data_IF_738884493990
#
_entry.id   IF_738884493990
#
_cell.length_a   1.000
_cell.length_b   1.000
_cell.length_c   1.000
_cell.angle_alpha   90.00
_cell.angle_beta   90.00
_cell.angle_gamma   90.00
#
_symmetry.space_group_name_H-M   'P 1'
#
loop_
_entity.id
_entity.type
_entity.pdbx_description
1 polymer ?
#
# COMPACT_ATOMS: atom_id res chain seq x y z
N UNK A 1 6.23 14.77 -9.89
CA UNK A 1 5.96 13.97 -9.19
C UNK A 1 4.92 14.47 -8.27
N UNK A 2 3.66 13.30 -8.25
CA UNK A 2 2.30 13.69 -7.05
C UNK A 2 3.05 13.38 -5.85
N UNK A 3 2.55 14.35 -5.04
CA UNK A 3 2.49 14.08 -3.20
C UNK A 3 2.23 13.29 -2.55
N UNK A 4 2.29 12.77 -1.35
CA UNK A 4 1.49 11.46 -0.64
C UNK A 4 0.19 12.40 -0.43
N UNK A 5 0.41 13.87 -0.19
CA UNK A 5 -1.04 15.04 0.31
C UNK A 5 -2.12 14.42 -0.87
N UNK A 6 -1.68 14.87 -2.27
CA UNK A 6 -2.37 14.45 -3.43
C UNK A 6 -3.28 12.90 -3.31
N UNK A 7 -2.86 12.07 -2.80
CA UNK A 7 -3.32 10.97 -3.37
C UNK A 7 -4.74 10.55 -3.06
N UNK A 8 -5.43 11.09 -1.99
CA UNK A 8 -6.39 11.33 -1.56
C UNK A 8 -7.77 11.91 -2.90
N UNK A 9 -6.66 13.58 -2.94
CA UNK A 9 -8.04 13.70 -4.28
C UNK A 9 -7.96 12.66 -5.66
N UNK A 10 -6.88 12.42 -5.79
CA UNK A 10 -6.59 11.45 -7.13
C UNK A 10 -7.43 10.26 -6.93
N UNK A 11 -7.59 9.52 -6.01
CA UNK A 11 -8.38 8.50 -5.45
C UNK A 11 -10.05 8.67 -5.90
N UNK A 12 -10.09 9.71 -5.06
CA UNK A 12 -11.72 10.41 -5.13
C UNK A 12 -11.97 10.46 -6.63
N UNK A 13 -11.00 11.10 -7.99
CA UNK A 13 -11.02 11.17 -9.11
C UNK A 13 -11.15 10.03 -9.93
N UNK A 14 -10.51 8.76 -9.30
CA UNK A 14 -11.00 7.57 -9.90
C UNK A 14 -11.85 7.15 -9.98
N UNK A 15 -12.37 7.18 -8.70
CA UNK A 15 -13.47 6.38 -8.53
C UNK A 15 -14.79 7.06 -8.58
N UNK A 16 -14.98 8.74 -8.62
CA UNK A 16 -16.08 9.37 -9.71
C UNK A 16 -16.13 9.45 -11.40
N UNK A 17 -15.17 8.81 -11.97
CA UNK A 17 -15.11 8.89 -13.19
C UNK A 17 -15.84 8.04 -14.02
N UNK A 18 -16.63 8.08 -14.92
CA UNK A 18 -17.33 7.30 -15.58
C UNK A 18 -16.93 6.55 -16.79
N UNK A 19 -15.74 5.49 -16.40
CA UNK A 19 -15.44 4.78 -17.51
C UNK A 19 -14.37 3.94 -17.21
N UNK A 20 -13.09 3.20 -17.76
CA UNK A 20 -12.03 2.95 -17.60
C UNK A 20 -10.93 4.17 -16.92
N UNK A 21 -9.86 3.99 -15.66
CA UNK A 21 -9.70 4.86 -15.84
C UNK A 21 -8.19 4.45 -14.97
N UNK A 22 -6.68 4.93 -14.87
CA UNK A 22 -5.46 4.22 -14.86
C UNK A 22 -5.11 5.07 -13.45
N UNK A 23 -4.76 4.69 -12.53
CA UNK A 23 -3.99 5.93 -11.51
C UNK A 23 -3.02 4.98 -10.91
N UNK A 24 -1.46 6.20 -11.47
CA UNK A 24 -0.08 5.41 -11.20
C UNK A 24 0.25 5.81 -9.65
N UNK A 25 0.27 4.45 -8.78
CA UNK A 25 0.25 4.81 -7.64
C UNK A 25 2.09 4.77 -7.08
N UNK A 26 3.14 5.63 -7.18
CA UNK A 26 4.40 5.51 -6.68
C UNK A 26 4.69 4.74 -5.19
N UNK A 27 5.45 4.09 -4.96
CA UNK A 27 5.51 3.56 -3.53
C UNK A 27 6.85 3.01 -3.53
N UNK A 28 6.92 3.01 -2.04
CA UNK A 28 8.51 2.84 -1.96
C UNK A 28 9.02 1.30 -2.78
N UNK A 29 10.35 1.56 -2.61
CA UNK A 29 10.40 0.15 -3.21
C UNK A 29 10.88 -1.31 -2.07
N UNK A 30 11.51 -0.71 -1.18
CA UNK A 30 11.74 -1.76 0.06
C UNK A 30 10.41 -0.97 1.32
N UNK A 31 9.88 -1.92 1.01
CA UNK A 31 8.56 -1.73 2.00
C UNK A 31 8.29 -3.48 2.83
N UNK A 32 8.10 -3.96 4.12
CA UNK A 32 7.88 -4.96 4.32
C UNK A 32 6.28 -5.02 4.94
N UNK A 33 5.81 -6.40 4.33
CA UNK A 33 4.55 -6.65 4.84
C UNK A 33 4.54 -6.52 6.41
N UNK A 34 4.04 -5.93 7.26
CA UNK A 34 3.96 -6.66 8.86
C UNK A 34 3.03 -5.97 9.46
N UNK A 35 2.89 -7.09 11.02
CA UNK A 35 4.02 -7.68 11.00
C UNK A 35 3.36 -9.26 10.47
N UNK A 36 4.73 -10.63 10.30
CA UNK A 36 4.77 -11.38 9.73
C UNK A 36 5.20 -12.85 10.86
N UNK A 37 4.43 -13.10 10.44
CA UNK A 37 4.90 -15.04 11.36
C UNK A 37 6.13 -15.88 10.46
N UNK A 38 7.20 -15.63 10.80
CA UNK A 38 8.36 -16.22 9.77
C UNK A 38 7.76 -17.69 8.78
N UNK A 39 8.26 -18.02 8.34
CA UNK A 39 8.13 -19.95 7.87
C UNK A 39 8.56 -20.79 8.51
N UNK A 40 7.24 -21.31 8.82
CA UNK A 40 6.88 -22.77 9.99
C UNK A 40 6.70 -22.21 11.59
N UNK A 41 6.93 -20.85 11.92
CA UNK A 41 6.92 -20.63 13.25
C UNK A 41 5.44 -20.41 13.32
N UNK A 42 5.06 -20.53 14.89
CA UNK A 42 3.66 -20.05 15.47
C UNK A 42 3.35 -18.89 14.98
N UNK A 43 2.05 -18.26 15.59
CA UNK A 43 1.43 -17.25 15.56
C UNK A 43 2.16 -16.29 16.41
N UNK A 44 2.18 -16.75 17.99
CA UNK A 44 2.98 -16.47 19.36
C UNK A 44 4.59 -15.30 18.58
N UNK A 45 5.01 -16.46 17.27
CA UNK A 45 6.70 -16.00 17.09
C UNK A 45 6.50 -14.77 16.14
N UNK A 46 5.53 -13.78 15.81
CA UNK A 46 5.41 -12.89 14.90
C UNK A 46 6.26 -11.99 15.17
N UNK A 47 6.59 -11.57 13.89
CA UNK A 47 7.74 -9.97 14.12
C UNK A 47 7.10 -8.98 13.62
N UNK A 48 7.02 -8.05 15.05
CA UNK A 48 6.19 -6.89 14.60
C UNK A 48 6.79 -5.85 14.06
N UNK A 49 7.97 -5.56 13.97
CA UNK A 49 8.81 -4.58 13.23
C UNK A 49 10.27 -5.06 12.87
N UNK A 50 10.84 -4.81 12.12
CA UNK A 50 12.00 -5.02 11.23
C UNK A 50 13.00 -3.88 11.37
#
# INVERSE_FOLDING_TARGET
>A
MFAREELKAAVDEMLATDGPFLLEACVQEEGNVMPMTPPGGSVNQMLLEC
#
